data_IF_186156873590
#
_entry.id   IF_186156873590
#
_cell.length_a   1.000
_cell.length_b   1.000
_cell.length_c   1.000
_cell.angle_alpha   90.00
_cell.angle_beta   90.00
_cell.angle_gamma   90.00
#
_symmetry.space_group_name_H-M   'P 1'
#
loop_
_entity.id
_entity.type
_entity.pdbx_description
1 polymer ?
#
# COMPACT_ATOMS: atom_id res chain seq x y z
N UNK A 1 1.21 17.84 -15.98
CA UNK A 1 0.11 16.84 -15.44
C UNK A 1 1.37 16.81 -14.29
N UNK A 2 0.51 17.21 -12.54
CA UNK A 2 1.41 16.71 -11.49
C UNK A 2 1.62 15.44 -11.56
N UNK A 3 3.00 15.22 -10.77
CA UNK A 3 3.57 13.89 -10.92
C UNK A 3 3.11 13.34 -9.14
N UNK A 4 3.13 11.94 -9.36
CA UNK A 4 2.68 11.28 -8.30
C UNK A 4 4.05 11.07 -7.50
N UNK A 5 4.06 11.32 -6.14
CA UNK A 5 4.90 11.03 -5.63
C UNK A 5 4.30 9.37 -4.67
N UNK A 6 5.43 8.55 -4.38
CA UNK A 6 5.48 7.66 -3.84
C UNK A 6 6.11 7.78 -2.81
N UNK A 7 5.48 7.07 -1.54
CA UNK A 7 6.18 7.21 -0.04
C UNK A 7 5.68 5.59 0.45
N UNK A 8 6.89 4.58 1.01
CA UNK A 8 6.75 3.10 1.21
C UNK A 8 7.13 3.90 3.07
N UNK A 9 6.26 3.07 4.25
CA UNK A 9 6.78 3.13 4.96
C UNK A 9 6.77 1.88 5.81
N UNK A 10 7.72 1.68 6.98
CA UNK A 10 7.00 0.21 8.05
C UNK A 10 6.19 0.94 9.04
N UNK A 11 5.49 0.46 9.69
CA UNK A 11 4.34 0.56 10.34
C UNK A 11 4.15 -0.57 11.59
N UNK A 12 4.31 -0.30 12.76
CA UNK A 12 4.70 -1.36 13.86
C UNK A 12 3.00 -1.96 13.63
N UNK A 13 3.09 -3.55 13.57
CA UNK A 13 1.88 -3.81 13.70
C UNK A 13 1.32 -4.22 15.08
N UNK A 14 0.18 -4.81 15.38
CA UNK A 14 -0.29 -5.29 16.58
C UNK A 14 -0.09 -6.58 16.80
N UNK A 15 1.00 -7.37 16.19
CA UNK A 15 2.06 -8.21 16.88
C UNK A 15 3.18 -7.53 16.96
N UNK A 16 3.75 -8.38 18.58
CA UNK A 16 4.82 -7.13 18.75
C UNK A 16 6.36 -7.78 18.10
N UNK A 17 6.77 -6.82 17.54
CA UNK A 17 8.00 -7.15 17.03
C UNK A 17 8.20 -7.02 15.77
N UNK A 18 6.63 -7.02 14.87
CA UNK A 18 6.62 -7.14 13.75
C UNK A 18 5.70 -5.84 13.28
N UNK A 19 6.18 -5.42 11.82
CA UNK A 19 5.63 -4.51 11.52
C UNK A 19 4.78 -4.87 10.20
N UNK A 20 4.05 -4.11 9.25
CA UNK A 20 3.53 -4.25 7.96
C UNK A 20 4.33 -2.82 7.44
N UNK A 21 4.33 -3.11 5.65
CA UNK A 21 4.35 -2.10 4.99
C UNK A 21 3.68 -1.56 4.39
N UNK A 22 3.28 -0.16 3.79
CA UNK A 22 2.29 0.40 3.82
C UNK A 22 2.78 1.59 2.47
N UNK A 23 2.51 1.01 1.56
CA UNK A 23 2.82 2.80 0.37
C UNK A 23 1.89 3.64 0.28
N UNK A 24 2.08 4.91 0.39
CA UNK A 24 1.62 5.83 -0.12
C UNK A 24 1.48 6.53 -1.76
N UNK A 25 0.29 6.81 -2.30
CA UNK A 25 0.26 7.50 -3.75
C UNK A 25 -0.42 8.69 -3.62
N UNK A 26 0.17 9.75 -3.67
CA UNK A 26 -0.55 11.14 -4.43
C UNK A 26 0.41 12.20 -5.17
N UNK A 27 -0.79 13.03 -5.72
CA UNK A 27 -0.42 13.96 -6.35
C UNK A 27 0.87 14.91 -5.65
N UNK A 28 1.92 15.51 -6.05
CA UNK A 28 2.91 16.37 -5.54
C UNK A 28 2.05 17.38 -5.04
N UNK A 29 1.86 18.36 -5.69
CA UNK A 29 0.93 19.28 -5.36
C UNK A 29 -0.34 19.34 -4.50
N UNK A 30 -0.56 18.31 -4.12
CA UNK A 30 -1.74 18.34 -2.78
C UNK A 30 -0.84 17.54 -1.76
N UNK A 31 -1.24 18.42 -0.31
CA UNK A 31 -0.71 17.90 0.88
C UNK A 31 -1.72 17.63 2.04
N UNK A 32 -3.27 18.25 1.64
CA UNK A 32 -4.54 18.52 2.79
C UNK A 32 -4.99 17.56 2.23
N UNK A 33 -5.33 16.38 2.79
CA UNK A 33 -6.56 15.47 2.42
C UNK A 33 -7.34 15.24 3.97
N UNK A 34 -8.73 15.15 3.58
CA UNK A 34 -9.68 14.79 3.94
C UNK A 34 -9.76 13.41 4.70
N UNK A 35 -10.90 12.72 4.95
CA UNK A 35 -10.68 11.51 5.57
C UNK A 35 -11.53 10.82 4.01
N UNK A 36 -12.84 11.42 3.29
CA UNK A 36 -13.49 11.07 2.21
C UNK A 36 -12.46 10.76 1.41
N UNK A 37 -11.31 11.88 1.08
CA UNK A 37 -10.54 11.08 0.17
C UNK A 37 -9.06 10.51 0.25
N UNK A 38 -9.19 10.18 1.76
CA UNK A 38 -8.05 9.17 2.02
C UNK A 38 -8.85 7.21 1.29
N UNK A 39 -8.24 7.13 0.42
CA UNK A 39 -8.35 5.55 0.29
C UNK A 39 -7.09 3.90 0.82
N UNK A 40 -7.69 3.31 1.34
CA UNK A 40 -6.63 2.39 1.44
C UNK A 40 -7.22 0.94 1.45
N UNK A 41 -6.62 0.39 0.30
CA UNK A 41 -6.38 -0.65 -0.60
C UNK A 41 -6.04 -1.72 0.29
N UNK A 42 -6.59 -2.84 0.57
CA UNK A 42 -6.19 -4.03 1.35
C UNK A 42 -6.92 -5.49 0.36
N UNK A 43 -5.04 -6.26 0.43
CA UNK A 43 -5.29 -7.38 -0.51
C UNK A 43 -6.12 -8.59 0.28
N UNK A 44 -6.43 -9.46 -0.26
CA UNK A 44 -7.62 -10.69 0.01
C UNK A 44 -5.81 -11.83 -0.08
N UNK A 45 -6.21 -13.17 -0.51
CA UNK A 45 -5.49 -13.83 0.17
C UNK A 45 -4.41 -13.79 -1.47
N UNK A 46 -3.17 -14.68 -1.43
CA UNK A 46 -2.32 -15.08 -2.24
C UNK A 46 -1.34 -13.98 -2.69
N UNK A 47 -1.91 -12.95 -2.98
CA UNK A 47 -0.52 -11.82 -3.49
C UNK A 47 -0.63 -10.26 -2.45
N UNK A 48 0.54 -10.00 -2.28
CA UNK A 48 0.46 -8.59 -1.68
C UNK A 48 -0.21 -7.70 -2.09
N UNK A 49 -0.73 -6.33 -1.37
CA UNK A 49 -1.25 -4.88 -2.28
C UNK A 49 -0.23 -4.27 -2.98
N UNK A 50 0.64 -4.59 -2.90
CA UNK A 50 1.91 -3.75 -4.07
C UNK A 50 2.00 -4.08 -5.32
N UNK A 51 1.71 -5.45 -5.00
CA UNK A 51 1.15 -5.90 -6.78
C UNK A 51 -0.16 -5.96 -6.95
N UNK A 52 -1.09 -5.94 -5.89
CA UNK A 52 -2.35 -6.19 -6.46
C UNK A 52 -2.90 -4.97 -7.08
N UNK A 53 -2.33 -3.56 -6.48
CA UNK A 53 -3.30 -2.45 -6.54
C UNK A 53 -1.96 -1.39 -7.03
N UNK A 54 -0.87 -1.96 -6.98
CA UNK A 54 0.08 -0.69 -7.38
C UNK A 54 1.14 -1.62 -8.89
N UNK A 55 0.25 -2.41 -9.21
CA UNK A 55 1.33 -3.31 -10.80
C UNK A 55 0.88 -2.04 -12.13
N UNK A 56 2.08 -2.06 -12.44
CA UNK A 56 2.31 -1.18 -13.75
C UNK A 56 2.05 -2.23 -14.32
N UNK A 57 0.42 -1.19 -15.08
CA UNK A 57 0.11 -2.05 -16.66
C UNK A 57 0.21 -0.60 -17.85
N UNK A 58 0.62 -0.54 -18.91
CA UNK A 58 0.97 0.26 -19.75
C UNK A 58 1.21 1.36 -19.27
N UNK A 59 1.72 1.88 -18.59
CA UNK A 59 1.85 3.44 -17.78
C UNK A 59 1.09 4.23 -16.36
N UNK A 60 0.43 2.66 -15.66
CA UNK A 60 0.46 3.31 -14.70
C UNK A 60 -0.61 1.62 -13.88
N UNK A 61 -0.61 2.30 -12.64
CA UNK A 61 -1.23 1.33 -12.09
C UNK A 61 -2.89 2.11 -11.58
N UNK A 62 -3.51 0.83 -10.56
CA UNK A 62 -5.05 1.14 -10.11
C UNK A 62 -4.61 2.46 -9.27
N UNK A 63 -3.83 2.57 -8.42
CA UNK A 63 -3.07 3.80 -7.30
C UNK A 63 -2.76 4.70 -8.61
N UNK A 64 -2.13 4.50 -9.39
CA UNK A 64 -2.08 6.06 -9.64
C UNK A 64 -3.47 6.21 -10.64
N UNK A 65 -4.16 5.53 -10.73
CA UNK A 65 -5.65 6.57 -11.18
C UNK A 65 -6.00 7.07 -10.26
N UNK A 66 -6.01 6.26 -9.02
CA UNK A 66 -7.41 7.10 -8.11
C UNK A 66 -5.96 8.29 -7.33
N UNK A 67 -4.89 8.16 -7.15
CA UNK A 67 -3.86 9.51 -7.26
C UNK A 67 -4.53 10.62 -8.25
N UNK A 68 -4.06 10.36 -9.66
CA UNK A 68 -4.53 11.20 -10.32
C UNK A 68 -6.02 11.48 -10.45
N UNK A 69 -7.01 11.04 -10.06
CA UNK A 69 -8.20 11.42 -9.50
C UNK A 69 -8.45 12.24 -8.32
N UNK A 70 -7.04 12.62 -7.76
CA UNK A 70 -7.01 13.35 -6.32
C UNK A 70 -6.88 12.76 -4.70
N UNK A 71 -7.16 11.51 -5.09
CA UNK A 71 -7.11 10.91 -3.56
C UNK A 71 -5.78 10.90 -2.97
N UNK A 72 -5.86 10.59 -2.03
CA UNK A 72 -4.51 10.09 -0.88
C UNK A 72 -4.59 8.55 -1.37
N UNK A 73 -4.06 7.79 -1.95
CA UNK A 73 -4.16 6.57 -1.71
C UNK A 73 -2.62 5.98 -1.06
N UNK A 74 -3.45 4.85 -0.58
CA UNK A 74 -2.70 3.68 0.25
C UNK A 74 -2.84 2.42 -0.02
N UNK A 75 -1.81 1.62 0.37
CA UNK A 75 -1.86 0.43 0.07
C UNK A 75 -1.24 -0.08 1.46
N UNK A 76 -1.79 -1.97 2.07
CA UNK A 76 -1.12 -2.73 3.08
C UNK A 76 -0.87 -3.68 2.39
N UNK A 77 0.65 -4.23 2.80
CA UNK A 77 0.49 -5.11 2.66
C UNK A 77 0.61 -6.24 4.25
N UNK A 78 -0.21 -7.27 4.04
CA UNK A 78 -0.51 -7.63 5.50
C UNK A 78 0.35 -8.73 5.80
N UNK A 79 1.06 -9.00 7.11
CA UNK A 79 2.32 -9.71 7.70
C UNK A 79 1.72 -10.62 7.10
N UNK A 80 3.16 -11.66 6.58
CA UNK A 80 3.83 -12.76 5.73
C UNK A 80 3.11 -12.46 4.37
N UNK A 81 3.33 -11.17 3.65
CA UNK A 81 2.81 -10.74 2.39
C UNK A 81 3.94 -9.69 1.70
N UNK A 82 4.43 -10.03 0.93
CA UNK A 82 5.01 -9.00 0.10
C UNK A 82 6.31 -8.38 1.28
N UNK A 83 6.26 -6.45 1.28
CA UNK A 83 7.23 -5.95 1.67
C UNK A 83 6.97 -6.67 3.45
N UNK A 84 5.96 -6.86 4.17
CA UNK A 84 5.80 -6.98 5.09
C UNK A 84 6.38 -7.67 6.23
N UNK A 85 6.88 -8.07 7.33
CA UNK A 85 7.46 -8.74 8.31
C UNK A 85 6.27 -10.42 7.94
N UNK A 86 7.82 -11.28 8.30
CA UNK A 86 6.54 -12.36 8.01
C UNK A 86 6.59 -13.35 9.32
N UNK A 87 5.67 -13.84 10.08
CA UNK A 87 5.26 -14.45 11.08
C UNK A 87 5.96 -15.53 10.99
N UNK A 88 6.65 -16.12 11.94
CA UNK A 88 7.00 -17.68 12.52
C UNK A 88 6.33 -18.14 12.27
N UNK A 89 4.52 -18.30 12.29
CA UNK A 89 3.55 -19.00 11.95
C UNK A 89 3.07 -19.48 10.36
N UNK A 90 3.94 -19.12 9.81
CA UNK A 90 4.19 -19.22 8.17
C UNK A 90 5.49 -19.97 7.69
N UNK A 91 6.73 -20.13 8.57
CA UNK A 91 7.83 -20.93 8.50
C UNK A 91 7.15 -22.36 9.10
N UNK A 92 6.24 -23.17 9.19
CA UNK A 92 5.94 -24.28 9.54
C UNK A 92 5.00 -24.94 8.85
N UNK A 93 4.80 -26.22 8.55
CA UNK A 93 3.95 -26.90 7.44
C UNK A 93 2.45 -26.32 8.08
N UNK A 94 1.50 -26.58 6.90
CA UNK A 94 0.28 -26.60 7.21
C UNK A 94 -0.42 -27.53 7.91
#
# INVERSE_FOLDING_TARGET
MSEIIVADHMVESSQAGLSVFVRNKRLADRHDFGPSETVLCIHGATYPSTVTFDYQLEGGSWMDILARAGFDVWCVDLLGYGASDRPAEMSVPA
#
